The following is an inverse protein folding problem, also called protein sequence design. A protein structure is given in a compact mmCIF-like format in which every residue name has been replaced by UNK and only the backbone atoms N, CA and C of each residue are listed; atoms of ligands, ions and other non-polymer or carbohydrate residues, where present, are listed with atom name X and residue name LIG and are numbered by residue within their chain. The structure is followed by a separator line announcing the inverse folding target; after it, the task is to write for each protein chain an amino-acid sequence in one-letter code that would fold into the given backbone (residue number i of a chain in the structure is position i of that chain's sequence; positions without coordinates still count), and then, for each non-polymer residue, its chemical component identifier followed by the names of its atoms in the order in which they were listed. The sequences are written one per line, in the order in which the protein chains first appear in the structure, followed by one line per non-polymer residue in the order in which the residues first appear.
data_IF_296524011167
#
_entry.id   IF_296524011167
#
_cell.length_a   1.000
_cell.length_b   1.000
_cell.length_c   1.000
_cell.angle_alpha   90.00
_cell.angle_beta   90.00
_cell.angle_gamma   90.00
#
_symmetry.space_group_name_H-M   'P 1'
#
loop_
_entity.id
_entity.type
_entity.pdbx_description
1 polymer ?
#
# COMPACT_ATOMS: atom_id res chain seq x y z
N UNK A 1 9.08 30.97 21.99
CA UNK A 1 7.71 30.13 22.83
C UNK A 1 7.77 28.71 21.68
N UNK A 2 7.77 27.79 22.46
CA UNK A 2 7.70 26.70 21.73
C UNK A 2 6.58 26.14 22.21
N UNK A 3 5.29 25.85 21.27
CA UNK A 3 4.46 25.11 21.21
C UNK A 3 4.32 23.78 19.78
N UNK A 4 5.08 23.05 19.97
CA UNK A 4 4.28 22.34 18.77
C UNK A 4 3.50 21.39 18.96
N UNK A 5 2.34 21.59 19.07
CA UNK A 5 0.81 20.84 19.42
C UNK A 5 1.01 19.90 17.99
N UNK A 6 1.67 18.39 18.85
CA UNK A 6 1.66 17.18 18.09
C UNK A 6 0.32 17.18 18.76
N UNK A 7 -0.63 17.40 17.49
CA UNK A 7 -2.00 17.47 17.62
C UNK A 7 -2.30 14.95 17.66
N UNK A 8 -3.01 14.80 18.78
CA UNK A 8 -3.46 13.55 18.86
C UNK A 8 -4.68 13.41 18.03
N UNK A 9 -4.90 13.44 16.84
CA UNK A 9 -5.74 13.61 16.33
C UNK A 9 -6.39 12.08 15.34
N UNK A 10 -7.20 11.75 16.38
CA UNK A 10 -8.33 10.77 15.72
C UNK A 10 -8.38 10.79 14.22
N UNK A 11 -7.70 9.80 13.36
CA UNK A 11 -8.14 9.75 11.84
C UNK A 11 -9.64 9.21 11.67
N UNK A 12 -10.09 9.89 11.00
CA UNK A 12 -11.49 9.77 10.26
C UNK A 12 -11.21 7.99 9.67
N UNK A 13 -12.39 7.57 9.56
CA UNK A 13 -12.67 6.47 9.42
C UNK A 13 -11.96 6.33 7.55
N UNK A 14 -12.56 7.43 6.68
CA UNK A 14 -11.94 7.53 5.68
C UNK A 14 -9.98 7.79 5.58
N UNK A 15 -9.56 8.05 6.00
CA UNK A 15 -7.89 8.16 6.39
C UNK A 15 -7.67 6.78 6.95
N UNK A 16 -8.37 5.97 8.14
CA UNK A 16 -7.62 4.79 8.45
C UNK A 16 -7.89 4.06 7.29
N UNK A 17 -8.73 4.27 6.53
CA UNK A 17 -9.25 3.13 5.58
C UNK A 17 -8.16 3.02 4.30
N UNK A 18 -7.65 3.91 4.07
CA UNK A 18 -6.83 4.42 3.40
C UNK A 18 -5.40 4.02 3.61
N UNK A 19 -5.17 4.38 4.59
CA UNK A 19 -3.80 3.96 5.46
C UNK A 19 -3.97 2.23 5.33
N UNK A 20 -4.76 1.52 6.10
CA UNK A 20 -4.81 0.51 5.63
C UNK A 20 -4.72 -0.60 4.57
N UNK A 21 -5.51 0.20 3.59
CA UNK A 21 -5.37 -0.41 2.08
C UNK A 21 -4.14 0.04 1.51
N UNK A 22 -3.43 0.71 1.96
CA UNK A 22 -1.75 1.20 1.86
C UNK A 22 -0.98 0.01 2.27
N UNK A 23 -0.79 -0.13 3.65
CA UNK A 23 0.01 -1.04 4.20
C UNK A 23 -0.26 -2.02 3.99
N UNK A 24 -1.84 -2.71 4.17
CA UNK A 24 -1.42 -4.29 3.46
C UNK A 24 -1.21 -4.88 1.81
N UNK A 25 -1.27 -3.37 1.18
CA UNK A 25 -0.62 -3.64 -0.52
C UNK A 25 1.03 -3.51 -0.04
N UNK A 26 1.71 -2.47 0.38
CA UNK A 26 2.88 -2.68 1.01
C UNK A 26 2.87 -4.03 1.78
N UNK A 27 2.11 -4.45 2.02
CA UNK A 27 3.09 -5.61 2.99
C UNK A 27 2.81 -7.36 1.92
N UNK A 28 2.04 -7.16 0.38
CA UNK A 28 1.58 -7.94 -0.24
C UNK A 28 3.03 -7.05 -1.18
N UNK A 29 3.36 -6.18 -1.26
CA UNK A 29 4.48 -6.31 -2.15
C UNK A 29 5.71 -6.65 -1.97
N UNK A 30 6.28 -6.97 -0.50
CA UNK A 30 7.21 -7.53 0.37
C UNK A 30 7.33 -9.00 0.34
N UNK A 31 5.98 -9.59 -0.44
CA UNK A 31 5.51 -10.46 -0.44
C UNK A 31 6.03 -11.40 -1.63
N UNK A 32 5.76 -10.55 -2.54
CA UNK A 32 5.45 -10.92 -3.69
C UNK A 32 7.24 -11.57 -4.25
N UNK A 33 8.54 -10.99 -3.76
CA UNK A 33 9.64 -11.63 -4.03
C UNK A 33 9.47 -13.15 -3.49
N UNK A 34 9.30 -13.36 -2.85
CA UNK A 34 8.91 -14.80 -2.25
C UNK A 34 7.98 -15.65 -2.84
N UNK A 35 6.69 -14.87 -3.48
CA UNK A 35 6.38 -15.38 -3.93
C UNK A 35 6.85 -16.42 -5.50
N UNK A 36 7.09 -15.18 -6.11
CA UNK A 36 7.65 -15.34 -7.33
C UNK A 36 9.13 -16.43 -7.37
N UNK A 37 10.08 -16.10 -6.49
CA UNK A 37 10.77 -17.34 -6.29
C UNK A 37 10.38 -18.85 -5.69
N UNK A 38 9.32 -19.08 -5.12
CA UNK A 38 8.22 -20.12 -4.77
C UNK A 38 8.24 -20.80 -5.98
N UNK A 39 7.31 -19.69 -6.80
CA UNK A 39 7.15 -19.93 -8.20
C UNK A 39 7.51 -20.57 -9.19
N UNK A 40 9.00 -20.12 -9.40
CA UNK A 40 10.16 -20.56 -9.65
C UNK A 40 10.72 -22.41 -9.40
N UNK A 41 11.50 -22.42 -8.25
CA UNK A 41 11.35 -23.22 -7.44
C UNK A 41 10.74 -24.50 -7.85
N UNK A 42 9.20 -24.19 -7.75
CA UNK A 42 8.22 -24.99 -8.63
C UNK A 42 8.22 -25.24 -9.97
N UNK A 43 8.77 -24.53 -10.64
CA UNK A 43 8.74 -25.02 -12.12
C UNK A 43 8.02 -24.38 -12.93
N UNK A 44 6.81 -23.18 -12.09
CA UNK A 44 5.39 -22.91 -12.67
C UNK A 44 5.82 -21.53 -13.27
N UNK A 45 5.97 -21.79 -14.60
CA UNK A 45 5.94 -20.27 -15.37
C UNK A 45 4.81 -19.24 -15.31
N UNK A 46 3.25 -19.94 -15.30
CA UNK A 46 1.98 -19.61 -15.10
C UNK A 46 2.16 -18.35 -14.19
N UNK A 47 2.46 -18.80 -12.82
CA UNK A 47 2.71 -18.81 -11.49
C UNK A 47 3.45 -17.17 -11.18
N UNK A 48 4.77 -17.32 -11.74
CA UNK A 48 6.08 -16.19 -12.27
C UNK A 48 4.57 -15.17 -12.57
N UNK A 49 4.60 -15.10 -13.92
CA UNK A 49 3.87 -14.63 -14.98
C UNK A 49 2.48 -14.15 -13.63
N UNK A 50 2.21 -14.81 -13.03
CA UNK A 50 1.05 -14.05 -12.45
C UNK A 50 1.16 -12.65 -11.08
N UNK A 51 2.66 -13.56 -10.68
CA UNK A 51 2.81 -12.33 -9.58
C UNK A 51 3.55 -11.40 -9.52
N UNK A 52 4.61 -11.36 -10.70
CA UNK A 52 5.12 -10.49 -11.32
C UNK A 52 3.74 -9.10 -12.25
N UNK A 53 2.79 -9.91 -12.28
CA UNK A 53 2.07 -8.89 -12.71
C UNK A 53 1.11 -8.63 -11.60
N UNK A 54 0.42 -9.18 -10.47
CA UNK A 54 0.15 -8.65 -9.46
C UNK A 54 0.97 -7.35 -8.28
N UNK A 55 2.40 -7.65 -8.77
CA UNK A 55 3.52 -7.00 -8.14
C UNK A 55 3.38 -5.52 -8.81
N UNK A 56 3.09 -5.66 -9.87
CA UNK A 56 3.31 -4.31 -10.94
C UNK A 56 1.96 -3.65 -10.66
N UNK A 57 0.76 -4.45 -10.78
CA UNK A 57 -0.41 -3.48 -10.02
C UNK A 57 -0.54 -3.20 -8.78
N UNK A 58 -0.69 -3.91 -7.63
CA UNK A 58 -0.17 -3.51 -6.55
C UNK A 58 0.95 -2.61 -6.37
N UNK A 59 1.76 -2.22 -7.19
CA UNK A 59 2.79 -0.73 -6.83
C UNK A 59 2.01 0.23 -7.79
N UNK A 60 1.35 0.39 -8.50
CA UNK A 60 0.68 1.35 -9.49
C UNK A 60 -0.55 1.77 -8.40
N UNK A 61 -1.12 1.05 -7.32
CA UNK A 61 -2.60 1.26 -6.10
C UNK A 61 -1.73 2.02 -5.41
N UNK A 62 -0.56 1.42 -4.80
CA UNK A 62 0.14 2.21 -3.60
C UNK A 62 0.33 3.58 -4.10
N UNK A 63 0.91 3.56 -4.81
CA UNK A 63 1.10 5.26 -5.64
C UNK A 63 -0.15 5.84 -6.00
N UNK A 64 -0.98 5.80 -6.05
CA UNK A 64 -2.41 6.03 -6.44
C UNK A 64 -3.12 6.47 -4.80
N UNK A 65 -2.94 5.72 -4.12
CA UNK A 65 -3.65 5.43 -2.74
C UNK A 65 -2.88 5.84 -1.74
N UNK A 66 -1.32 6.38 -1.79
CA UNK A 66 -0.65 7.62 -1.28
C UNK A 66 -0.83 8.87 -1.69
N UNK A 67 -1.46 8.80 -3.05
CA UNK A 67 -1.69 10.70 -3.42
C UNK A 67 -3.14 10.97 -2.54
N UNK A 68 -4.27 9.97 -2.85
CA UNK A 68 -5.51 10.42 -2.19
C UNK A 68 -5.55 10.16 -0.77
N UNK A 69 -4.53 9.43 -0.09
CA UNK A 69 -4.43 9.63 1.32
C UNK A 69 -3.82 11.16 1.52
N UNK A 70 -2.87 11.38 0.81
CA UNK A 70 -2.43 12.96 1.19
C UNK A 70 -3.05 14.12 0.94
N UNK A 71 -3.95 14.25 0.13
CA UNK A 71 -4.70 15.15 -0.43
C UNK A 71 -6.45 14.70 0.57
N UNK A 72 -6.49 13.59 0.93
CA UNK A 72 -7.60 13.44 2.34
C UNK A 72 -7.03 14.19 3.78
N UNK A 73 -6.04 13.92 3.75
CA UNK A 73 -5.43 14.22 5.16
C UNK A 73 -5.24 15.98 5.42
N UNK A 74 -4.49 16.48 4.07
CA UNK A 74 -4.51 18.17 3.57
C UNK A 74 -6.04 18.60 3.64
N UNK A 75 -6.87 18.13 3.11
CA UNK A 75 -8.23 19.16 2.81
C UNK A 75 -9.29 18.31 3.31
N UNK A 76 -9.11 17.32 4.58
CA UNK A 76 -9.97 17.39 5.79
C UNK A 76 -10.87 16.32 5.04
N UNK A 77 -11.68 16.66 4.18
CA UNK A 77 -12.50 15.72 3.16
C UNK A 77 -12.79 16.53 1.65
N UNK A 78 -12.42 15.84 0.68
CA UNK A 78 -13.06 16.05 -0.68
C UNK A 78 -14.57 15.55 -0.40
#
# INVERSE_FOLDING_TARGET
MVTASQSNRVLSNLEYNLLTSLQRKSEALHAYEQYIKDAQEANSQPCVELFQKLQQEDMQHVQEIRQHLKQVMEQGKM
#
